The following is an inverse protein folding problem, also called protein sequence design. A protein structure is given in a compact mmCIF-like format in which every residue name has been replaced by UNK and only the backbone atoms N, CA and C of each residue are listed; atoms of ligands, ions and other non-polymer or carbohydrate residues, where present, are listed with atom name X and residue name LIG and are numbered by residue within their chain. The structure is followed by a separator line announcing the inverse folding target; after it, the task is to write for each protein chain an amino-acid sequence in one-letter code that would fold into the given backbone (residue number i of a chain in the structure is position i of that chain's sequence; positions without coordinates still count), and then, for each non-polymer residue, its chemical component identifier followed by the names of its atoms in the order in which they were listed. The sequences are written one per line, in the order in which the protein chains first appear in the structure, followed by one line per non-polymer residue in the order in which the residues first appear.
data_IF_374421733634
#
_entry.id   IF_374421733634
#
_cell.length_a   1.000
_cell.length_b   1.000
_cell.length_c   1.000
_cell.angle_alpha   90.00
_cell.angle_beta   90.00
_cell.angle_gamma   90.00
#
_symmetry.space_group_name_H-M   'P 1'
#
loop_
_entity.id
_entity.type
_entity.pdbx_description
1 polymer ?
#
# COMPACT_ATOMS: atom_id res chain seq x y z
N UNK A 1 -5.47 -34.67 10.00
CA UNK A 1 -5.80 -33.36 10.51
C UNK A 1 -7.26 -32.88 10.52
N UNK A 2 -8.02 -32.89 11.75
CA UNK A 2 -9.57 -32.32 11.57
C UNK A 2 -9.55 -31.13 10.78
N UNK A 3 -10.94 -30.39 9.65
CA UNK A 3 -10.79 -29.17 9.20
C UNK A 3 -10.57 -27.72 10.84
N UNK A 4 -11.09 -27.96 11.75
CA UNK A 4 -11.02 -27.27 13.16
C UNK A 4 -8.86 -27.03 12.83
N UNK A 5 -8.36 -28.07 13.02
CA UNK A 5 -6.66 -28.28 12.88
C UNK A 5 -6.67 -27.63 11.65
N UNK A 6 -7.21 -27.61 10.47
CA UNK A 6 -6.62 -27.34 9.10
C UNK A 6 -6.74 -25.27 9.09
N UNK A 7 -7.98 -25.16 9.55
CA UNK A 7 -8.05 -24.03 9.87
C UNK A 7 -7.29 -23.33 10.24
N UNK A 8 -6.62 -23.71 12.04
CA UNK A 8 -5.88 -22.99 12.74
C UNK A 8 -4.67 -22.74 12.18
N UNK A 9 -4.13 -24.16 11.25
CA UNK A 9 -2.83 -24.13 10.57
C UNK A 9 -2.38 -23.47 9.50
N UNK A 10 -3.97 -23.08 8.91
CA UNK A 10 -3.75 -21.69 7.62
C UNK A 10 -4.06 -20.43 8.21
N UNK A 11 -4.09 -20.26 9.75
CA UNK A 11 -4.80 -19.37 10.53
C UNK A 11 -5.98 -18.36 9.53
N UNK A 12 -6.54 -19.31 9.11
CA UNK A 12 -7.63 -19.42 8.19
C UNK A 12 -9.24 -19.80 9.15
N UNK A 13 -10.49 -18.62 8.98
CA UNK A 13 -11.47 -18.70 9.40
C UNK A 13 -12.43 -19.39 8.52
N UNK A 14 -13.48 -20.05 8.49
CA UNK A 14 -14.55 -20.81 7.76
C UNK A 14 -15.37 -19.16 7.76
N UNK A 15 -15.20 -18.51 7.93
CA UNK A 15 -16.18 -17.11 6.93
C UNK A 15 -14.92 -16.40 5.89
N UNK A 16 -13.82 -17.05 5.67
CA UNK A 16 -12.88 -16.02 4.93
C UNK A 16 -13.22 -16.61 3.58
N UNK A 17 -13.15 -15.85 2.97
CA UNK A 17 -13.65 -16.49 1.18
C UNK A 17 -12.12 -17.02 0.78
N UNK A 18 -12.74 -17.38 -0.40
CA UNK A 18 -11.77 -18.42 -0.85
C UNK A 18 -10.38 -17.92 -1.41
N UNK A 19 -10.49 -16.61 -1.70
CA UNK A 19 -9.40 -15.87 -1.90
C UNK A 19 -8.42 -15.76 -0.83
N UNK A 20 -8.83 -14.81 0.42
CA UNK A 20 -8.31 -15.61 1.68
C UNK A 20 -7.72 -16.66 1.93
N UNK A 21 -7.94 -17.40 2.12
CA UNK A 21 -7.90 -18.62 2.46
C UNK A 21 -6.56 -19.16 1.41
N UNK A 22 -6.33 -18.71 0.32
CA UNK A 22 -5.89 -18.91 -0.55
C UNK A 22 -4.30 -18.24 -0.33
N UNK A 23 -4.37 -16.62 0.12
CA UNK A 23 -3.15 -15.74 0.36
C UNK A 23 -2.75 -16.40 2.13
N UNK A 24 -3.73 -16.89 2.55
CA UNK A 24 -2.79 -17.68 3.85
C UNK A 24 -1.97 -18.69 3.66
N UNK A 25 -2.93 -19.62 2.40
CA UNK A 25 -2.13 -20.86 2.48
C UNK A 25 -0.57 -20.33 1.79
N UNK A 26 -0.56 -19.68 0.52
CA UNK A 26 0.42 -19.17 0.17
C UNK A 26 1.61 -18.71 1.04
N UNK A 27 0.79 -18.10 1.60
CA UNK A 27 1.72 -16.95 2.99
C UNK A 27 2.67 -18.03 3.69
N UNK A 28 2.08 -19.15 4.12
CA UNK A 28 2.47 -20.22 4.87
C UNK A 28 3.74 -21.09 4.09
N UNK A 29 3.32 -21.47 2.95
CA UNK A 29 4.22 -22.53 1.81
C UNK A 29 5.63 -21.75 1.77
N UNK A 30 5.50 -19.81 1.55
CA UNK A 30 6.85 -18.95 1.49
C UNK A 30 7.37 -18.83 2.89
N UNK A 31 6.96 -19.22 4.01
CA UNK A 31 7.51 -18.67 5.16
C UNK A 31 8.12 -19.76 5.39
N UNK A 32 8.27 -20.52 4.94
CA UNK A 32 8.98 -22.02 5.13
C UNK A 32 9.71 -23.06 4.13
N UNK A 33 9.11 -22.09 2.68
CA UNK A 33 10.02 -22.50 1.91
C UNK A 33 11.93 -22.56 1.73
N UNK A 34 12.54 -23.55 1.23
CA UNK A 34 14.03 -23.57 1.57
C UNK A 34 15.05 -22.52 0.49
N UNK A 35 13.91 -21.61 -0.18
CA UNK A 35 14.72 -20.26 -0.66
C UNK A 35 14.12 -19.62 0.28
N UNK A 36 13.57 -19.31 1.55
CA UNK A 36 13.49 -18.28 2.09
C UNK A 36 14.45 -18.06 2.95
N UNK A 37 15.79 -18.78 3.07
CA UNK A 37 16.85 -18.55 3.91
C UNK A 37 18.31 -18.60 3.24
N UNK A 38 18.92 -18.42 1.96
CA UNK A 38 19.65 -18.71 1.33
C UNK A 38 20.85 -18.21 2.44
N UNK A 39 22.30 -19.48 2.21
CA UNK A 39 23.00 -19.43 2.88
C UNK A 39 23.24 -20.03 4.36
N UNK A 40 21.39 -20.04 4.79
CA UNK A 40 21.21 -21.17 6.60
C UNK A 40 21.03 -22.91 6.25
N UNK A 41 21.80 -23.46 7.41
CA UNK A 41 21.76 -24.94 7.43
C UNK A 41 19.92 -25.25 7.70
N UNK A 42 19.39 -25.69 6.75
CA UNK A 42 17.80 -25.93 6.83
C UNK A 42 17.45 -26.73 7.82
N UNK A 43 16.17 -26.24 8.43
CA UNK A 43 15.83 -26.68 9.59
C UNK A 43 14.67 -27.73 9.33
N UNK A 44 15.21 -29.45 9.54
CA UNK A 44 14.06 -30.08 8.88
C UNK A 44 12.82 -30.12 9.49
N UNK A 45 12.32 -29.25 10.36
CA UNK A 45 11.32 -28.83 11.01
C UNK A 45 10.38 -27.67 9.50
N UNK A 46 11.00 -27.15 9.25
CA UNK A 46 9.91 -26.29 7.85
C UNK A 46 9.81 -27.02 6.69
N UNK A 47 10.79 -28.32 6.72
CA UNK A 47 9.73 -28.96 5.68
C UNK A 47 8.48 -30.09 6.27
N UNK A 48 8.12 -30.46 7.60
CA UNK A 48 7.25 -31.02 8.03
C UNK A 48 6.22 -29.42 8.33
N UNK A 49 6.42 -28.47 8.43
CA UNK A 49 5.43 -27.24 8.46
C UNK A 49 4.93 -26.97 6.38
N UNK A 50 5.42 -27.05 5.93
CA UNK A 50 5.34 -27.33 4.61
C UNK A 50 4.52 -28.69 4.38
N UNK A 51 4.77 -29.58 4.93
CA UNK A 51 3.55 -30.84 4.82
C UNK A 51 2.27 -30.13 5.48
N UNK A 52 2.38 -29.88 6.60
CA UNK A 52 0.99 -29.66 7.65
C UNK A 52 0.15 -28.67 6.83
N UNK A 53 1.12 -27.19 6.20
CA UNK A 53 -0.06 -26.43 5.44
C UNK A 53 -0.13 -27.28 3.78
N UNK A 54 0.40 -28.01 3.59
CA UNK A 54 -0.50 -28.50 2.22
C UNK A 54 -1.36 -29.58 2.58
N UNK A 55 -0.97 -30.25 4.02
CA UNK A 55 -2.32 -31.03 3.96
C UNK A 55 -3.64 -30.31 4.70
N UNK A 56 -3.39 -29.06 5.04
CA UNK A 56 -4.30 -28.01 5.62
C UNK A 56 -5.28 -27.52 4.94
N UNK A 57 -4.41 -26.95 3.94
CA UNK A 57 -4.78 -26.42 2.20
C UNK A 57 -6.15 -27.52 1.57
N UNK A 58 -5.71 -28.59 1.29
CA UNK A 58 -6.26 -29.60 0.84
C UNK A 58 -7.42 -29.80 1.45
N UNK A 59 -7.33 -29.89 3.04
CA UNK A 59 -8.73 -30.20 4.05
C UNK A 59 -9.44 -29.58 4.25
N UNK A 60 -9.12 -28.35 3.89
CA UNK A 60 -10.40 -27.30 3.63
C UNK A 60 -11.18 -27.46 2.02
N UNK A 61 -10.09 -27.59 1.08
CA UNK A 61 -10.88 -27.42 0.03
C UNK A 61 -11.54 -29.38 -0.29
N UNK A 62 -11.04 -30.15 0.56
CA UNK A 62 -11.82 -31.45 0.12
C UNK A 62 -13.10 -30.89 0.97
N UNK A 63 -13.36 -29.95 1.96
CA UNK A 63 -14.30 -30.12 2.59
C UNK A 63 -15.56 -29.20 1.71
N UNK A 64 -15.45 -28.75 0.96
CA UNK A 64 -15.77 -27.42 -0.18
C UNK A 64 -16.32 -27.95 -1.62
N UNK A 65 -15.63 -28.99 -1.95
CA UNK A 65 -15.70 -30.34 -2.90
C UNK A 65 -14.74 -29.90 -3.90
N UNK A 66 -14.20 -29.51 -3.68
CA UNK A 66 -12.68 -29.36 -4.77
C UNK A 66 -11.69 -30.30 -4.44
N UNK A 67 -11.52 -31.30 -5.34
CA UNK A 67 -10.56 -32.43 -5.39
C UNK A 67 -9.10 -32.08 -6.07
N UNK A 68 -8.96 -31.19 -6.90
CA UNK A 68 -7.78 -30.89 -7.76
C UNK A 68 -7.31 -29.70 -7.16
N UNK A 69 -5.65 -29.94 -6.96
CA UNK A 69 -4.62 -29.13 -6.30
C UNK A 69 -3.54 -29.59 -6.86
N UNK A 70 -3.66 -28.42 -7.68
CA UNK A 70 -2.56 -27.82 -8.88
C UNK A 70 -1.13 -28.15 -8.08
N UNK A 71 -0.01 -28.37 -8.70
CA UNK A 71 1.89 -28.98 -8.17
C UNK A 71 1.62 -27.31 -7.83
N UNK A 72 2.37 -26.70 -6.90
CA UNK A 72 2.72 -25.44 -6.36
C UNK A 72 4.15 -25.03 -7.62
N UNK A 73 3.53 -24.63 -8.33
CA UNK A 73 5.00 -23.58 -8.86
C UNK A 73 4.92 -22.37 -8.24
N UNK A 74 5.93 -21.73 -6.85
CA UNK A 74 5.27 -20.50 -6.89
C UNK A 74 6.13 -19.18 -7.83
N UNK A 75 5.18 -18.64 -8.53
CA UNK A 75 5.21 -17.12 -9.24
C UNK A 75 4.50 -16.14 -8.24
N UNK A 76 5.35 -15.09 -8.29
CA UNK A 76 4.70 -13.92 -7.46
C UNK A 76 4.10 -13.21 -8.68
N UNK A 77 2.74 -13.70 -8.32
CA UNK A 77 1.50 -13.15 -9.51
C UNK A 77 1.10 -12.13 -9.02
N UNK A 78 1.67 -10.49 -8.93
CA UNK A 78 1.74 -9.62 -9.06
C UNK A 78 2.46 -8.61 -10.31
N UNK A 79 0.93 -7.49 -10.82
CA UNK A 79 0.85 -6.96 -11.98
C UNK A 79 2.95 -6.35 -11.68
N UNK A 80 3.22 -6.90 -13.01
CA UNK A 80 4.65 -5.89 -13.15
C UNK A 80 4.77 -4.63 -14.45
N UNK A 81 5.53 -3.90 -14.44
CA UNK A 81 5.92 -2.54 -14.81
C UNK A 81 7.57 -2.85 -15.12
N UNK A 82 7.40 -3.44 -16.37
CA UNK A 82 8.25 -4.32 -16.68
C UNK A 82 9.14 -2.99 -17.64
N UNK A 83 8.78 -1.65 -17.34
CA UNK A 83 9.42 -0.05 -17.90
C UNK A 83 9.83 0.37 -16.81
N UNK A 84 9.77 -0.15 -14.92
CA UNK A 84 10.35 0.51 -13.92
C UNK A 84 12.07 0.53 -14.13
N UNK A 85 12.40 1.60 -13.21
CA UNK A 85 13.61 1.56 -13.50
C UNK A 85 14.74 0.29 -13.20
N UNK A 86 14.24 -0.01 -12.36
CA UNK A 86 15.10 -1.20 -11.57
C UNK A 86 14.57 -2.74 -11.13
N UNK A 87 15.10 -3.33 -10.45
CA UNK A 87 14.24 -4.15 -10.20
C UNK A 87 14.41 -4.24 -8.14
N UNK A 88 13.41 -4.43 -8.15
CA UNK A 88 13.36 -4.92 -6.57
C UNK A 88 13.21 -5.78 -5.25
N UNK A 89 13.51 -6.07 -4.60
CA UNK A 89 13.37 -7.13 -3.87
C UNK A 89 11.71 -7.01 -3.33
N UNK A 90 11.27 -7.98 -3.16
CA UNK A 90 9.82 -8.12 -2.69
C UNK A 90 9.97 -9.10 -0.94
N UNK A 91 9.45 -8.08 0.07
CA UNK A 91 9.52 -7.98 1.41
C UNK A 91 8.05 -8.73 2.06
N UNK A 92 8.02 -9.75 2.58
CA UNK A 92 6.95 -9.95 3.51
C UNK A 92 7.28 -10.60 5.53
N UNK A 93 6.70 -10.06 6.05
CA UNK A 93 6.88 -10.42 6.97
C UNK A 93 5.71 -11.17 7.84
N UNK A 94 6.12 -12.33 8.58
CA UNK A 94 4.99 -12.86 9.19
C UNK A 94 4.92 -12.76 10.54
N UNK A 95 4.05 -13.01 11.10
CA UNK A 95 3.28 -13.13 12.16
C UNK A 95 3.12 -14.36 12.63
N UNK A 96 3.57 -14.95 13.76
CA UNK A 96 2.45 -16.34 14.84
C UNK A 96 2.05 -15.48 15.82
N UNK A 97 1.11 -15.81 16.65
CA UNK A 97 0.93 -15.38 17.35
C UNK A 97 1.50 -14.12 18.16
N UNK A 98 1.07 -13.20 17.65
CA UNK A 98 1.34 -11.68 17.67
C UNK A 98 3.19 -11.41 17.71
N UNK A 99 3.99 -12.09 17.54
CA UNK A 99 5.38 -12.01 17.28
C UNK A 99 5.67 -12.22 15.68
N UNK A 100 6.22 -11.28 15.31
CA UNK A 100 6.78 -10.71 13.88
C UNK A 100 7.86 -12.23 13.95
N UNK A 101 7.94 -12.90 13.05
CA UNK A 101 9.27 -13.36 12.44
C UNK A 101 10.23 -12.73 11.72
N UNK A 102 11.55 -13.08 11.57
CA UNK A 102 12.36 -12.02 10.59
C UNK A 102 11.72 -12.17 9.30
N UNK A 103 12.11 -10.72 8.28
CA UNK A 103 11.82 -10.41 7.20
C UNK A 103 12.76 -11.59 5.94
N UNK A 104 11.32 -12.02 5.65
CA UNK A 104 11.80 -12.74 4.29
C UNK A 104 11.70 -12.17 2.82
N UNK A 105 12.32 -12.29 2.11
CA UNK A 105 12.70 -12.30 0.81
C UNK A 105 12.27 -13.02 -0.26
N UNK A 106 11.34 -12.93 -0.74
CA UNK A 106 10.51 -13.45 -1.45
C UNK A 106 10.60 -13.40 -2.94
N UNK A 107 10.50 -12.77 -3.63
CA UNK A 107 10.98 -12.26 -5.12
C UNK A 107 11.97 -11.52 -5.54
N UNK A 108 12.30 -11.29 -6.57
CA UNK A 108 12.87 -9.97 -7.40
C UNK A 108 12.45 -10.02 -8.85
N UNK A 109 12.12 -8.57 -9.13
CA UNK A 109 11.01 -8.20 -10.31
C UNK A 109 10.86 -6.97 -9.98
N UNK A 110 10.45 -6.36 -11.28
CA UNK A 110 9.68 -4.89 -10.84
C UNK A 110 8.00 -4.98 -10.95
N UNK A 111 8.09 -5.75 -9.44
CA UNK A 111 6.03 -5.89 -9.23
C UNK A 111 5.71 -4.80 -8.80
N UNK A 112 4.16 -4.06 -9.04
CA UNK A 112 3.81 -3.36 -8.63
C UNK A 112 3.43 -3.39 -7.13
N UNK A 113 3.38 -2.47 -6.46
CA UNK A 113 2.90 -2.93 -4.82
C UNK A 113 1.53 -2.96 -4.85
N UNK A 114 1.10 -4.26 -4.17
CA UNK A 114 -0.02 -4.72 -4.25
C UNK A 114 -0.68 -4.58 -2.46
N UNK A 115 -1.33 -3.65 -2.26
CA UNK A 115 -1.54 -3.97 -0.26
C UNK A 115 -2.25 -4.85 0.12
N UNK A 116 -2.85 -5.91 -0.82
CA UNK A 116 -3.39 -7.12 -0.61
C UNK A 116 -2.57 -8.09 -0.45
N UNK A 117 -1.41 -7.69 -0.31
CA UNK A 117 0.00 -8.85 -0.85
C UNK A 117 1.24 -8.52 0.05
N UNK A 118 1.54 -6.86 0.25
CA UNK A 118 2.61 -6.44 0.54
C UNK A 118 2.58 -5.53 1.65
N UNK A 119 2.37 -5.18 2.74
CA UNK A 119 2.60 -4.18 3.47
C UNK A 119 3.48 -2.60 2.76
N UNK A 120 3.08 -1.65 3.13
CA UNK A 120 3.42 -0.51 2.04
C UNK A 120 4.87 -0.51 3.30
N UNK A 121 5.32 -0.18 4.31
CA UNK A 121 6.12 -0.16 4.94
C UNK A 121 7.60 -0.98 4.34
N UNK A 122 7.05 -2.38 4.05
CA UNK A 122 7.74 -3.61 3.25
C UNK A 122 8.24 -3.07 1.88
N UNK A 123 7.45 -2.38 1.25
CA UNK A 123 7.50 -2.18 -0.24
C UNK A 123 8.16 -0.98 -0.21
N UNK A 124 7.99 0.29 0.72
CA UNK A 124 8.76 1.38 0.34
C UNK A 124 10.07 0.81 1.20
N UNK A 125 10.17 -0.09 1.94
CA UNK A 125 11.89 -0.33 2.22
C UNK A 125 12.61 -0.88 1.07
N UNK A 126 11.65 -1.73 0.25
CA UNK A 126 12.52 -2.60 -0.94
C UNK A 126 12.94 -1.41 -2.31
N UNK A 127 12.16 -0.29 -2.16
CA UNK A 127 12.41 0.66 -3.39
C UNK A 127 13.70 1.03 -2.48
N UNK A 128 13.50 1.38 -1.19
CA UNK A 128 14.99 1.98 -1.02
C UNK A 128 15.93 1.77 -1.04
N UNK A 129 15.99 0.09 -0.72
CA UNK A 129 17.14 -0.32 -1.17
C UNK A 129 17.34 -0.45 -2.60
N UNK A 130 16.38 -0.60 -3.21
CA UNK A 130 17.05 -0.81 -5.06
C UNK A 130 17.69 0.83 -5.40
N UNK A 131 16.99 1.49 -4.76
CA UNK A 131 17.59 3.03 -4.65
C UNK A 131 19.15 2.98 -4.70
N UNK A 132 19.53 2.57 -3.06
CA UNK A 132 20.41 2.35 -3.03
C UNK A 132 21.61 1.45 -3.94
N UNK A 133 20.99 0.55 -4.28
CA UNK A 133 21.49 -0.52 -5.08
C UNK A 133 22.00 0.18 -6.45
N UNK A 134 21.23 1.17 -6.85
CA UNK A 134 21.31 1.66 -8.16
C UNK A 134 22.41 3.17 -8.52
N UNK A 135 22.08 3.52 -6.82
CA UNK A 135 23.08 4.77 -7.04
C UNK A 135 24.67 4.28 -6.86
N UNK A 136 24.60 2.85 -6.00
CA UNK A 136 26.16 2.42 -6.23
C UNK A 136 26.80 1.46 -7.48
N UNK A 137 25.85 0.80 -8.61
CA UNK A 137 26.04 0.53 -9.62
C UNK A 137 26.28 2.01 -10.56
N UNK A 138 25.72 2.93 -10.47
CA UNK A 138 25.99 4.20 -11.02
C UNK A 138 27.59 4.65 -10.00
N UNK A 139 28.07 3.88 -9.38
CA UNK A 139 29.48 5.29 -8.77
C UNK A 139 28.76 6.77 -8.12
N UNK A 140 27.60 6.17 -7.83
CA UNK A 140 27.17 8.19 -7.32
C UNK A 140 27.11 8.21 -5.92
N UNK A 141 28.11 8.57 -5.13
CA UNK A 141 27.44 8.65 -3.66
C UNK A 141 26.30 9.31 -3.29
N UNK A 142 25.54 8.61 -1.92
CA UNK A 142 24.63 9.18 -1.95
C UNK A 142 24.60 10.24 -0.96
N UNK A 143 23.75 11.00 -1.04
CA UNK A 143 23.64 12.54 -0.32
C UNK A 143 22.19 12.43 -0.31
N UNK A 144 21.68 13.31 1.08
CA UNK A 144 20.22 12.80 1.36
C UNK A 144 19.08 13.19 0.23
N UNK A 145 19.09 14.45 -0.60
CA UNK A 145 18.15 14.77 -1.30
C UNK A 145 18.29 14.01 -2.66
N UNK A 146 19.48 13.97 -3.10
CA UNK A 146 19.28 12.62 -4.34
C UNK A 146 18.48 11.53 -3.92
N UNK A 147 18.84 10.95 -2.81
CA UNK A 147 18.48 9.53 -2.40
C UNK A 147 17.00 9.86 -2.38
N UNK A 148 16.16 10.96 -1.79
CA UNK A 148 14.68 11.07 -1.41
C UNK A 148 14.65 11.51 -3.12
N UNK A 149 14.81 12.59 -3.67
CA UNK A 149 13.97 12.17 -5.19
C UNK A 149 14.27 11.65 -6.34
N UNK A 150 15.17 10.47 -5.88
CA UNK A 150 15.38 9.09 -6.71
C UNK A 150 14.59 8.24 -6.50
N UNK A 151 13.96 8.09 -4.88
CA UNK A 151 13.69 7.24 -4.21
C UNK A 151 11.46 7.58 -4.23
N UNK A 152 11.39 8.54 -4.02
CA UNK A 152 10.18 9.05 -4.66
C UNK A 152 9.44 8.68 -6.62
N UNK A 153 10.66 9.30 -7.02
CA UNK A 153 10.48 8.96 -8.65
C UNK A 153 10.32 7.33 -8.81
N UNK A 154 11.25 6.57 -8.26
CA UNK A 154 10.61 5.04 -8.03
C UNK A 154 9.69 4.45 -7.60
N UNK A 155 9.37 5.28 -6.44
CA UNK A 155 8.25 4.35 -5.58
C UNK A 155 6.98 4.85 -6.26
N UNK A 156 6.83 5.72 -7.51
CA UNK A 156 5.82 6.31 -7.99
C UNK A 156 5.62 5.21 -9.48
N UNK A 157 7.05 4.59 -9.53
CA UNK A 157 6.65 3.55 -11.14
C UNK A 157 6.28 1.70 -10.47
N UNK A 158 6.06 1.81 -8.70
CA UNK A 158 5.66 0.87 -8.93
C UNK A 158 4.45 1.17 -8.37
N UNK A 159 3.46 1.80 -7.80
CA UNK A 159 2.40 1.79 -7.46
C UNK A 159 1.10 2.38 -8.40
N UNK A 160 0.19 2.18 -8.81
CA UNK A 160 -1.06 2.03 -9.59
C UNK A 160 -1.93 2.97 -8.67
N UNK A 161 -2.07 4.07 -8.59
CA UNK A 161 -3.21 4.75 -7.58
C UNK A 161 -4.70 4.55 -7.58
N UNK A 162 -5.37 3.99 -8.81
CA UNK A 162 -6.76 4.11 -8.75
C UNK A 162 -7.25 2.33 -7.65
N UNK A 163 -5.79 1.77 -8.52
CA UNK A 163 -5.88 -0.61 -8.19
C UNK A 163 -5.72 0.25 -6.56
N UNK A 164 -4.84 0.80 -6.21
CA UNK A 164 -4.24 1.01 -5.01
C UNK A 164 -5.86 1.34 -3.79
N UNK A 165 -6.04 2.94 -4.22
CA UNK A 165 -7.24 2.93 -3.64
C UNK A 165 -8.71 2.52 -3.16
N UNK A 166 -8.60 1.57 -4.59
CA UNK A 166 -9.83 0.38 -4.10
C UNK A 166 -9.66 -0.46 -3.56
N UNK A 167 -8.01 -1.04 -2.74
CA UNK A 167 -7.54 -1.66 -1.81
C UNK A 167 -7.87 -1.37 -0.49
N UNK A 168 -7.27 0.00 -0.18
CA UNK A 168 -7.33 0.95 1.32
C UNK A 168 -8.27 1.69 1.53
N UNK A 169 -8.73 2.23 0.38
CA UNK A 169 -10.11 3.03 0.76
C UNK A 169 -11.18 2.50 1.38
N UNK A 170 -11.88 3.42 2.19
CA UNK A 170 -12.97 3.12 2.96
C UNK A 170 -14.33 2.90 1.75
N UNK A 171 -14.61 1.73 1.20
CA UNK A 171 -16.15 2.10 0.44
C UNK A 171 -17.55 2.84 0.61
N UNK A 172 -17.58 3.73 0.01
CA UNK A 172 -18.93 4.44 0.89
C UNK A 172 -20.31 4.10 -0.36
N UNK A 173 -19.67 4.29 -1.52
CA UNK A 173 -21.23 3.65 -2.43
C UNK A 173 -20.40 3.55 -3.49
N UNK A 174 -21.23 3.11 -4.29
CA UNK A 174 -21.36 2.68 -5.72
C UNK A 174 -22.59 2.85 -6.42
N UNK A 175 -22.43 3.56 -7.59
CA UNK A 175 -23.64 3.90 -8.13
C UNK A 175 -23.75 2.79 -9.42
N UNK A 176 -22.99 2.01 -9.63
CA UNK A 176 -22.72 1.63 -10.87
C UNK A 176 -21.74 2.24 -12.50
N UNK A 177 -21.75 3.93 -12.24
CA UNK A 177 -20.22 4.07 -12.97
C UNK A 177 -19.16 4.57 -12.10
N UNK A 178 -19.40 5.07 -10.94
CA UNK A 178 -18.52 5.37 -10.61
C UNK A 178 -18.78 4.50 -9.07
N UNK A 179 -17.34 4.27 -8.60
CA UNK A 179 -17.03 3.72 -6.95
C UNK A 179 -16.69 4.71 -6.20
N UNK A 180 -17.15 4.82 -4.97
CA UNK A 180 -16.58 6.14 -3.90
C UNK A 180 -16.24 6.17 -3.00
N UNK A 181 -14.61 5.96 -2.38
CA UNK A 181 -13.66 5.63 -1.44
C UNK A 181 -13.60 7.31 -0.79
N UNK A 182 -13.51 6.37 0.81
CA UNK A 182 -13.34 7.58 1.92
C UNK A 182 -11.83 7.72 2.22
N UNK A 183 -11.10 8.47 2.38
CA UNK A 183 -9.67 9.14 3.17
C UNK A 183 -9.55 9.39 4.18
N UNK A 184 -8.75 9.50 4.96
CA UNK A 184 -8.84 10.41 5.70
C UNK A 184 -7.26 11.67 5.74
N UNK A 185 -7.66 12.64 6.27
CA UNK A 185 -6.45 13.40 6.87
C UNK A 185 -6.59 14.25 7.61
N UNK A 186 -5.52 15.39 7.63
CA UNK A 186 -5.69 16.24 8.70
C UNK A 186 -5.41 17.73 8.47
N UNK A 187 -5.23 18.72 8.83
CA UNK A 187 -4.96 20.35 8.35
C UNK A 187 -4.14 20.37 9.90
N UNK A 188 -2.87 21.00 10.03
CA UNK A 188 -1.97 21.47 10.79
C UNK A 188 -1.73 22.79 11.33
N UNK A 189 -2.70 23.51 11.89
CA UNK A 189 -2.93 25.44 11.65
C UNK A 189 -2.13 25.21 12.73
N UNK A 190 -0.55 25.86 12.24
CA UNK A 190 0.25 26.22 13.01
C UNK A 190 0.23 27.70 13.80
N UNK A 191 -0.63 28.68 12.51
CA UNK A 191 -0.71 29.90 12.85
C UNK A 191 -1.93 30.51 13.93
N UNK A 192 -1.95 30.78 14.84
CA UNK A 192 -2.40 31.62 15.58
C UNK A 192 -2.65 32.96 15.46
N UNK A 193 -2.93 33.00 13.62
CA UNK A 193 -2.96 34.29 13.63
C UNK A 193 -4.97 34.48 13.63
N UNK A 194 -5.41 34.83 14.79
CA UNK A 194 -7.01 35.57 15.36
C UNK A 194 -7.64 35.52 13.76
N UNK A 195 -8.36 33.87 13.94
CA UNK A 195 -9.15 33.78 12.71
C UNK A 195 -9.55 32.38 12.47
N UNK A 196 -9.60 31.42 14.03
CA UNK A 196 -10.61 30.46 14.12
C UNK A 196 -12.12 30.99 14.31
N UNK A 197 -12.21 31.39 13.22
CA UNK A 197 -13.83 32.19 12.77
C UNK A 197 -14.58 30.60 12.63
N UNK A 198 -15.57 30.34 13.51
CA UNK A 198 -16.10 29.08 13.60
C UNK A 198 -16.09 28.36 12.20
N UNK A 199 -15.23 27.20 12.47
CA UNK A 199 -15.23 25.74 10.88
C UNK A 199 -15.90 25.21 11.80
N UNK A 200 -17.02 24.48 11.26
CA UNK A 200 -18.49 23.81 11.64
C UNK A 200 -18.15 22.33 10.74
N UNK A 201 -17.95 21.45 11.28
CA UNK A 201 -18.42 19.89 10.73
C UNK A 201 -19.31 20.72 9.60
N UNK A 202 -18.95 19.54 9.22
CA UNK A 202 -19.51 19.13 7.11
C UNK A 202 -19.14 20.67 6.74
N UNK A 203 -18.29 21.21 6.77
CA UNK A 203 -17.61 22.53 6.04
C UNK A 203 -17.07 21.85 4.96
N UNK A 204 -18.18 22.20 3.20
CA UNK A 204 -17.14 21.47 2.34
C UNK A 204 -15.81 22.16 1.74
N UNK A 205 -14.66 21.44 1.50
CA UNK A 205 -13.87 21.97 1.12
C UNK A 205 -13.49 21.39 -0.47
N UNK A 206 -12.48 22.09 -1.27
CA UNK A 206 -11.80 21.96 -2.21
C UNK A 206 -10.73 21.37 -1.93
N UNK A 207 -10.53 20.72 -2.50
CA UNK A 207 -8.98 19.84 -2.63
C UNK A 207 -8.33 19.16 -3.63
N UNK A 208 -6.96 20.04 -3.63
CA UNK A 208 -5.92 20.23 -5.08
C UNK A 208 -4.18 20.09 -4.93
N UNK A 209 -3.65 19.95 -5.56
CA UNK A 209 -2.51 19.43 -5.58
C UNK A 209 -2.18 20.94 -5.89
N UNK A 210 -0.95 21.66 -5.01
CA UNK A 210 0.21 22.92 -5.30
C UNK A 210 1.12 22.50 -4.76
N UNK A 211 2.71 22.97 -5.49
CA UNK A 211 3.77 22.29 -5.05
C UNK A 211 4.09 21.12 -4.58
N UNK A 212 3.73 19.97 -5.20
CA UNK A 212 3.49 18.51 -4.84
C UNK A 212 3.01 18.09 -3.45
N UNK A 213 1.97 18.94 -2.50
CA UNK A 213 1.22 19.12 -1.80
C UNK A 213 -0.18 19.14 -1.60
N UNK A 214 -1.06 18.33 -1.16
CA UNK A 214 -2.69 18.63 -1.19
C UNK A 214 -3.16 19.60 -0.26
N UNK A 215 -3.20 20.61 -0.60
CA UNK A 215 -4.13 21.93 0.00
C UNK A 215 -5.84 22.24 -0.14
N UNK A 216 -6.03 22.06 1.35
CA UNK A 216 -7.53 22.43 1.45
C UNK A 216 -7.78 23.79 1.32
N UNK A 217 -9.01 24.03 0.63
CA UNK A 217 -9.83 25.73 0.66
C UNK A 217 -10.90 25.14 0.80
N UNK A 218 -11.74 26.10 1.67
CA UNK A 218 -13.34 26.39 1.76
C UNK A 218 -13.70 26.67 0.60
N UNK A 219 -14.89 26.05 -0.15
CA UNK A 219 -15.28 25.74 -0.87
C UNK A 219 -16.15 27.80 -0.86
N UNK A 220 -16.67 28.21 -0.12
CA UNK A 220 -17.57 29.17 0.07
C UNK A 220 -16.96 30.61 0.63
N UNK A 221 -15.78 30.39 1.12
CA UNK A 221 -14.94 31.62 1.30
C UNK A 221 -13.87 31.78 0.49
N UNK A 222 -13.37 30.66 -0.17
CA UNK A 222 -11.95 30.95 -0.74
C UNK A 222 -11.34 31.18 0.23
N UNK A 223 -11.34 30.70 1.30
CA UNK A 223 -10.22 30.38 2.43
C UNK A 223 -9.11 29.51 2.21
N UNK A 224 -8.26 29.27 1.93
CA UNK A 224 -6.94 28.66 2.33
C UNK A 224 -7.04 28.33 3.62
N UNK A 225 -7.30 26.70 3.93
CA UNK A 225 -7.21 26.31 5.33
C UNK A 225 -5.77 25.72 5.50
N UNK A 226 -5.01 25.09 4.63
CA UNK A 226 -3.49 24.76 4.59
C UNK A 226 -3.34 23.78 3.98
N UNK A 227 -2.10 23.00 4.24
CA UNK A 227 -2.29 21.83 3.91
C UNK A 227 -2.41 20.34 4.64
N UNK A 228 -2.93 19.57 3.86
CA UNK A 228 -3.64 18.20 4.11
C UNK A 228 -2.47 17.41 4.25
N UNK A 229 -2.11 16.93 5.18
CA UNK A 229 -1.71 15.40 5.76
C UNK A 229 -2.06 14.31 6.19
N UNK A 230 -1.75 13.11 5.84
CA UNK A 230 -2.11 11.78 6.33
C UNK A 230 -2.01 10.99 7.20
N UNK A 231 -2.29 10.18 7.82
CA UNK A 231 -2.57 9.15 8.53
C UNK A 231 -0.99 8.34 8.36
N UNK A 232 -1.60 7.60 7.06
CA UNK A 232 -0.62 6.83 6.49
C UNK A 232 0.27 6.90 5.50
N UNK A 233 1.34 6.68 5.44
CA UNK A 233 2.18 7.56 4.23
C UNK A 233 2.50 6.27 3.13
N UNK A 234 0.82 5.81 2.61
CA UNK A 234 0.65 5.22 1.71
C UNK A 234 -0.07 5.83 0.79
N UNK A 235 -0.52 7.04 1.39
CA UNK A 235 -1.90 7.51 1.00
C UNK A 235 -1.58 9.17 0.06
N UNK A 236 -0.33 9.19 0.26
CA UNK A 236 0.79 10.43 -0.48
C UNK A 236 1.23 9.79 -2.03
N UNK A 237 1.04 8.28 -2.03
CA UNK A 237 1.26 8.16 -3.30
C UNK A 237 0.33 7.70 -4.30
N UNK A 238 -1.18 7.27 -3.23
CA UNK A 238 -2.16 7.08 -3.72
C UNK A 238 -3.12 8.21 -4.11
N UNK A 239 -3.35 9.07 -3.05
CA UNK A 239 -4.22 10.03 -3.54
C UNK A 239 -3.64 11.43 -3.94
N UNK A 240 -2.28 11.80 -4.12
CA UNK A 240 -1.97 13.16 -4.84
C UNK A 240 -1.77 12.57 -6.49
N UNK A 241 -1.57 11.62 -7.04
CA UNK A 241 -1.30 11.71 -8.10
C UNK A 241 -3.29 11.48 -8.91
N UNK A 242 -3.78 11.27 -7.99
CA UNK A 242 -5.72 11.04 -8.18
C UNK A 242 -5.96 12.58 -8.06
N UNK A 243 -5.36 13.06 -7.28
CA UNK A 243 -6.03 14.78 -7.31
C UNK A 243 -5.75 15.42 -8.60
N UNK A 244 -4.47 14.90 -9.32
CA UNK A 244 -4.58 15.95 -10.55
C UNK A 244 -4.88 15.01 -11.98
N UNK A 245 -5.47 13.45 -11.66
CA UNK A 245 -6.54 13.07 -12.24
C UNK A 245 -7.56 13.63 -13.17
N UNK A 246 -8.08 14.22 -14.24
CA UNK A 246 -9.23 14.37 -14.23
C UNK A 246 -10.55 13.92 -14.38
N UNK A 247 -10.22 12.91 -14.67
CA UNK A 247 -11.61 11.57 -14.56
C UNK A 247 -12.61 11.08 -13.08
N UNK A 248 -11.31 11.31 -12.17
CA UNK A 248 -11.71 12.05 -10.34
C UNK A 248 -12.34 12.56 -10.04
N UNK A 249 -13.17 12.94 -9.48
CA UNK A 249 -14.32 13.51 -9.11
C UNK A 249 -14.02 13.39 -7.28
N UNK A 250 -13.50 14.41 -7.34
CA UNK A 250 -12.86 14.61 -5.84
C UNK A 250 -14.04 15.99 -4.38
N UNK A 251 -14.61 15.23 -3.61
CA UNK A 251 -15.35 15.91 -2.67
C UNK A 251 -14.57 15.82 -1.32
N UNK A 252 -14.68 16.89 -0.45
CA UNK A 252 -14.10 16.54 0.68
C UNK A 252 -14.78 18.15 1.92
N UNK A 253 -14.89 16.95 3.11
CA UNK A 253 -15.69 17.80 4.14
C UNK A 253 -14.79 17.85 5.64
N UNK A 254 -14.73 19.18 6.05
CA UNK A 254 -14.39 19.02 7.87
C UNK A 254 -15.29 17.85 8.89
N UNK A 255 -14.64 16.85 9.23
CA UNK A 255 -15.27 15.88 10.18
C UNK A 255 -15.16 16.17 11.63
N UNK A 256 -14.20 16.91 11.93
CA UNK A 256 -14.01 16.95 13.50
C UNK A 256 -13.03 18.32 13.71
N UNK A 257 -12.48 18.35 14.69
CA UNK A 257 -11.84 19.45 14.90
C UNK A 257 -11.34 19.50 16.32
N UNK A 258 -9.90 18.93 16.50
CA UNK A 258 -9.34 18.60 17.92
C UNK A 258 -8.45 19.83 18.20
N UNK A 259 -7.94 20.66 19.79
CA UNK A 259 -7.52 21.36 20.04
C UNK A 259 -6.39 20.48 21.00
N UNK A 260 -5.09 20.77 20.31
CA UNK A 260 -4.07 20.18 21.36
C UNK A 260 -2.95 21.75 22.26
N UNK A 261 -2.64 20.59 22.88
CA UNK A 261 -1.96 21.50 24.17
C UNK A 261 -0.66 22.59 23.04
N UNK A 262 -0.71 23.25 23.64
CA UNK A 262 0.01 24.93 23.18
C UNK A 262 -0.34 25.75 21.56
N UNK A 263 -1.77 25.40 21.94
CA UNK A 263 -2.56 26.29 20.90
C UNK A 263 -2.35 26.16 19.46
N UNK A 264 -1.81 24.53 18.88
CA UNK A 264 -2.39 24.22 17.46
C UNK A 264 -3.69 23.56 18.01
N UNK A 265 -4.11 23.61 16.49
CA UNK A 265 -5.47 23.47 16.00
C UNK A 265 -5.27 21.94 14.81
N UNK A 266 -5.80 20.94 15.37
CA UNK A 266 -6.44 19.51 14.09
C UNK A 266 -7.87 19.88 13.60
N UNK A 267 -7.19 20.23 12.22
CA UNK A 267 -8.37 19.90 11.41
C UNK A 267 -8.43 18.78 10.55
N UNK A 268 -9.45 17.82 11.60
CA UNK A 268 -9.53 16.48 10.68
C UNK A 268 -10.58 16.66 9.31
N UNK A 269 -10.00 15.85 8.37
CA UNK A 269 -10.95 16.54 6.82
C UNK A 269 -10.79 14.66 6.40
N UNK A 270 -12.31 14.44 6.11
CA UNK A 270 -12.73 13.48 4.94
C UNK A 270 -12.98 13.94 3.23
N UNK A 271 -11.96 12.96 2.76
CA UNK A 271 -11.59 13.48 1.56
C UNK A 271 -12.18 11.71 0.75
N UNK A 272 -13.30 12.12 -0.22
CA UNK A 272 -14.05 11.32 -1.09
C UNK A 272 -13.53 11.42 -2.37
N UNK A 273 -13.02 10.34 -2.61
CA UNK A 273 -12.75 10.06 -4.41
C UNK A 273 -13.94 9.09 -4.88
N UNK A 274 -14.86 9.87 -6.15
CA UNK A 274 -15.31 9.33 -6.98
C UNK A 274 -14.66 8.28 -7.84
N UNK A 275 -14.49 7.06 -8.25
CA UNK A 275 -13.32 6.57 -9.32
C UNK A 275 -14.20 6.08 -10.46
N UNK A 276 -14.07 6.63 -11.58
CA UNK A 276 -15.24 5.52 -12.66
C UNK A 276 -14.26 4.17 -12.63
N UNK A 277 -15.73 3.45 -12.87
CA UNK A 277 -15.28 2.11 -12.35
C UNK A 277 -14.49 1.16 -13.92
N UNK A 278 -14.22 1.69 -14.95
CA UNK A 278 -13.68 1.72 -16.47
C UNK A 278 -12.36 2.24 -16.49
N UNK A 279 -12.22 3.35 -14.93
CA UNK A 279 -10.64 3.94 -14.72
C UNK A 279 -9.48 2.93 -15.02
N UNK A 280 -8.63 2.90 -15.47
CA UNK A 280 -7.80 1.93 -15.83
C UNK A 280 -5.91 2.45 -15.53
N UNK A 281 -5.68 2.15 -14.35
CA UNK A 281 -4.31 3.09 -14.50
C UNK A 281 -2.80 2.21 -15.21
N UNK A 282 -2.24 3.37 -15.78
CA UNK A 282 -1.45 3.43 -16.32
C UNK A 282 0.28 3.63 -15.41
N UNK A 283 1.12 2.33 -15.35
CA UNK A 283 2.29 2.65 -14.88
C UNK A 283 2.89 3.79 -15.65
N UNK A 284 3.76 4.35 -14.39
CA UNK A 284 4.38 5.60 -14.60
C UNK A 284 6.11 4.50 -15.00
N UNK A 285 6.55 5.58 -15.65
CA UNK A 285 8.07 5.46 -16.19
C UNK A 285 9.05 6.61 -15.97
N UNK A 286 9.98 7.11 -15.36
CA UNK A 286 10.57 7.79 -14.80
C UNK A 286 12.05 7.60 -14.89
N UNK A 287 12.58 6.80 -15.47
CA UNK A 287 13.42 6.26 -15.85
C UNK A 287 14.82 7.25 -16.52
N UNK A 288 13.94 8.40 -17.60
CA UNK A 288 14.96 9.55 -18.02
C UNK A 288 15.01 10.47 -16.76
N UNK A 289 14.30 11.04 -15.73
CA UNK A 289 14.40 11.76 -14.70
C UNK A 289 15.42 11.08 -13.82
N UNK A 290 14.98 9.77 -13.68
CA UNK A 290 16.14 9.44 -12.44
C UNK A 290 17.61 9.02 -13.33
N UNK A 291 17.73 8.71 -14.58
CA UNK A 291 19.07 9.30 -15.05
C UNK A 291 19.60 10.14 -15.09
N UNK A 292 18.78 11.42 -14.83
CA UNK A 292 19.21 12.94 -14.49
C UNK A 292 19.98 12.73 -13.30
N UNK A 293 19.30 12.55 -12.52
CA UNK A 293 19.59 12.78 -11.13
C UNK A 293 21.11 11.99 -10.97
N UNK A 294 20.92 10.79 -12.01
CA UNK A 294 22.98 10.02 -11.95
C UNK A 294 23.81 10.31 -11.79
N UNK A 295 23.57 11.56 -13.39
CA UNK A 295 24.89 11.81 -13.80
C UNK A 295 25.36 13.53 -12.80
#
# INVERSE_FOLDING_TARGET
MTLKEAYKILGASKTDDDSEIKAKYKRLLFLYHPDSAPGKERNPEDDEKIRQVIEAYRKIRESEGETFIEKYEFSWDAFENSKAFSERNIYVQFRIYDEALPLSKMARGRFIWDPDMEEFSLFSKSVLESCKEVMTEYQVVPDPERVKNIFHLMMQEYVLPADAARKIGNKLRDDGKNEVFQFTGFISDEASNSRAAAVNTDTPLNIYLREDRAVAEEMVSGRILGNVSFDEDALYYVILPLLEDPEIEVSAAITGIDKIRRGKTWIHVAISLAIPRGLTDKPVVNGELIKGLLK
#
